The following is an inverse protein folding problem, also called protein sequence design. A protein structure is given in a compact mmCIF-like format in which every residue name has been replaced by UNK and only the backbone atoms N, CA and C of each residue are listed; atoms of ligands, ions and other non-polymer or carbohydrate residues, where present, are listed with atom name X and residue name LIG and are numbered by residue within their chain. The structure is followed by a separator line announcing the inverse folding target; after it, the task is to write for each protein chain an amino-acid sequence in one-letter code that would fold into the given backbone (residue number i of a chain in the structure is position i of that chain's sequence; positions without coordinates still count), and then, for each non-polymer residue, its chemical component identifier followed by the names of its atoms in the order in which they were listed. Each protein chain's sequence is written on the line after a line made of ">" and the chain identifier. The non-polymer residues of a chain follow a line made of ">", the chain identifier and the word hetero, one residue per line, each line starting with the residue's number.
data_IF_138558067941
#
_entry.id   IF_138558067941
#
_cell.length_a   1.000
_cell.length_b   1.000
_cell.length_c   1.000
_cell.angle_alpha   90.00
_cell.angle_beta   90.00
_cell.angle_gamma   90.00
#
_symmetry.space_group_name_H-M   'P 1'
#
loop_
_entity.id
_entity.type
_entity.pdbx_description
1 polymer ?
#
# COMPACT_ATOMS: atom_id res chain seq x y z
N UNK A 1 -12.04 -14.76 60.85
CA UNK A 1 -11.67 -13.40 60.47
C UNK A 1 -10.10 -13.73 60.17
N UNK A 2 -10.03 -13.43 58.50
CA UNK A 2 -8.65 -13.10 57.54
C UNK A 2 -8.88 -13.54 56.26
N UNK A 3 -8.57 -12.11 55.82
CA UNK A 3 -9.12 -12.10 54.25
C UNK A 3 -8.52 -12.53 53.34
N UNK A 4 -9.65 -12.57 52.41
CA UNK A 4 -9.09 -13.15 50.82
C UNK A 4 -8.42 -11.93 49.78
N UNK A 5 -7.29 -11.60 49.83
CA UNK A 5 -6.57 -11.46 48.69
C UNK A 5 -6.60 -11.78 47.19
N UNK A 6 -7.08 -10.69 46.06
CA UNK A 6 -6.98 -11.03 44.75
C UNK A 6 -6.09 -10.92 44.12
N UNK A 7 -5.43 -12.09 43.26
CA UNK A 7 -4.22 -12.05 42.53
C UNK A 7 -4.13 -12.82 41.24
N UNK A 8 -4.52 -12.17 40.42
CA UNK A 8 -4.44 -12.44 39.05
C UNK A 8 -4.06 -11.35 37.39
N UNK A 9 -2.70 -11.38 38.30
CA UNK A 9 -1.87 -10.70 36.82
C UNK A 9 -1.77 -11.61 36.28
N UNK A 10 -2.56 -11.80 34.77
CA UNK A 10 -2.39 -12.04 33.66
C UNK A 10 -1.32 -11.17 32.66
N UNK A 11 -0.19 -11.73 33.39
CA UNK A 11 1.45 -11.26 32.66
C UNK A 11 2.04 -12.54 31.79
N UNK A 12 1.32 -12.54 30.76
CA UNK A 12 2.24 -13.18 29.59
C UNK A 12 2.45 -12.68 28.45
N UNK A 13 3.68 -11.47 28.97
CA UNK A 13 4.36 -11.07 27.71
C UNK A 13 5.59 -12.13 27.62
N UNK A 14 5.34 -12.85 26.71
CA UNK A 14 6.82 -13.78 25.84
C UNK A 14 7.73 -12.03 25.71
N UNK A 15 8.79 -12.54 26.15
CA UNK A 15 9.75 -11.73 26.08
C UNK A 15 9.99 -11.08 23.94
N UNK A 16 9.26 -9.77 23.97
CA UNK A 16 9.25 -9.62 22.30
C UNK A 16 10.74 -9.65 21.95
N UNK A 17 11.16 -10.66 20.73
CA UNK A 17 12.01 -10.62 19.98
C UNK A 17 12.92 -8.84 20.16
N UNK A 18 13.79 -8.51 20.04
CA UNK A 18 13.93 -7.06 20.16
C UNK A 18 14.71 -6.65 18.54
N UNK A 19 14.81 -8.00 17.85
CA UNK A 19 14.76 -7.34 16.18
C UNK A 19 13.15 -7.04 15.68
N UNK A 20 12.22 -7.27 15.79
CA UNK A 20 11.07 -6.98 15.61
C UNK A 20 10.82 -5.61 15.88
N UNK A 21 10.15 -5.10 14.28
CA UNK A 21 10.70 -3.34 14.33
C UNK A 21 8.60 -3.06 14.92
N UNK A 22 8.83 -2.17 15.44
CA UNK A 22 7.66 -1.89 16.44
C UNK A 22 6.89 -0.26 16.44
N UNK A 23 5.68 -0.11 16.42
CA UNK A 23 4.59 0.65 15.94
C UNK A 23 5.20 2.11 16.46
N UNK A 24 5.74 2.82 16.36
CA UNK A 24 6.06 4.51 16.94
C UNK A 24 5.37 5.77 16.32
N UNK A 25 4.42 6.65 17.21
CA UNK A 25 4.22 7.47 17.05
C UNK A 25 4.44 8.33 15.32
N UNK A 26 3.73 8.52 14.67
CA UNK A 26 4.00 9.51 13.34
C UNK A 26 4.78 8.44 12.50
N UNK A 27 4.87 6.90 12.45
CA UNK A 27 5.14 5.75 11.09
C UNK A 27 4.01 5.75 9.94
N UNK A 28 4.46 5.06 9.41
CA UNK A 28 3.59 4.90 8.53
C UNK A 28 3.01 3.42 8.61
N UNK A 29 1.62 2.97 8.62
CA UNK A 29 1.37 1.27 8.43
C UNK A 29 0.02 1.22 7.69
N UNK A 30 0.88 0.30 7.20
CA UNK A 30 -0.88 -0.26 6.26
C UNK A 30 -1.59 -0.87 7.11
N UNK A 31 -3.28 -0.78 7.69
CA UNK A 31 -4.14 -1.22 8.44
C UNK A 31 -5.12 -2.09 7.42
N UNK A 32 -5.24 -3.44 7.75
CA UNK A 32 -6.04 -4.25 7.03
C UNK A 32 -7.48 -4.55 8.15
N UNK A 33 -8.47 -4.95 7.83
CA UNK A 33 -9.21 -5.47 8.77
C UNK A 33 -8.92 -7.09 8.35
N UNK A 34 -9.13 -8.43 9.67
CA UNK A 34 -8.99 -9.50 8.94
C UNK A 34 -10.28 -9.77 8.32
N UNK A 35 -9.74 -10.98 7.33
CA UNK A 35 -10.91 -10.97 6.11
C UNK A 35 -11.56 -9.87 5.53
N UNK A 36 -10.72 -9.05 5.41
CA UNK A 36 -11.20 -7.62 4.50
C UNK A 36 -10.85 -7.59 3.53
N UNK A 37 -11.36 -6.71 2.69
CA UNK A 37 -10.97 -6.57 1.29
C UNK A 37 -10.35 -5.30 0.84
N UNK A 38 -10.28 -4.59 1.72
CA UNK A 38 -9.48 -3.59 1.79
C UNK A 38 -8.10 -3.22 2.66
N UNK A 39 -7.50 -2.29 2.20
CA UNK A 39 -6.43 -2.03 3.22
C UNK A 39 -6.13 -0.24 3.16
N UNK A 40 -5.76 0.38 3.98
CA UNK A 40 -5.39 1.61 4.06
C UNK A 40 -3.79 1.78 4.33
N UNK A 41 -3.24 2.71 3.56
CA UNK A 41 -1.96 3.06 4.20
C UNK A 41 -2.13 4.67 5.14
N UNK A 42 -1.95 4.49 6.31
CA UNK A 42 -2.33 5.66 7.19
C UNK A 42 -0.41 5.50 8.10
N UNK A 43 -0.98 6.97 8.38
CA UNK A 43 0.34 7.94 9.21
C UNK A 43 -0.31 7.76 10.55
N UNK A 44 -0.10 7.30 11.72
CA UNK A 44 -0.21 6.62 12.90
C UNK A 44 0.26 7.68 13.71
N UNK A 45 -0.64 8.93 14.16
CA UNK A 45 -0.54 9.91 14.92
C UNK A 45 -0.95 9.73 16.43
N UNK A 46 -0.74 10.55 17.31
CA UNK A 46 -1.53 10.67 18.81
C UNK A 46 -2.80 11.38 18.53
N UNK A 47 -4.13 10.76 19.55
CA UNK A 47 -5.38 11.57 19.39
C UNK A 47 -5.97 10.67 18.00
N UNK A 48 -5.30 10.45 16.63
CA UNK A 48 -6.22 10.18 15.69
C UNK A 48 -6.69 8.83 16.03
N UNK A 49 -8.18 8.82 15.08
CA UNK A 49 -8.83 7.92 15.03
C UNK A 49 -8.32 6.81 13.46
N UNK A 50 -7.96 5.38 13.05
CA UNK A 50 -8.55 5.64 12.07
C UNK A 50 -9.46 4.41 12.03
N UNK A 51 -10.20 4.57 10.78
CA UNK A 51 -11.18 4.06 10.49
C UNK A 51 -10.98 2.97 9.24
N UNK A 52 -11.04 1.36 9.46
CA UNK A 52 -10.94 0.54 7.98
C UNK A 52 -12.18 -0.45 7.41
N UNK A 53 -12.54 -0.33 6.57
CA UNK A 53 -14.30 -0.88 6.66
C UNK A 53 -15.18 -0.37 7.40
N UNK A 54 -15.55 -1.06 8.63
CA UNK A 54 -16.43 -0.69 9.55
C UNK A 54 -15.64 -0.61 11.24
N UNK A 55 -14.45 -1.11 11.37
CA UNK A 55 -13.63 -0.97 12.32
C UNK A 55 -13.13 0.29 12.84
N UNK A 56 -13.58 1.19 13.89
CA UNK A 56 -12.63 2.31 14.18
C UNK A 56 -12.12 2.38 15.74
N UNK A 57 -10.90 2.22 15.18
CA UNK A 57 -9.66 2.15 16.71
C UNK A 57 -9.18 3.93 16.74
N UNK A 58 -8.53 3.91 18.10
CA UNK A 58 -7.62 4.94 18.86
C UNK A 58 -5.94 4.47 18.08
N UNK A 59 -5.20 5.37 17.23
CA UNK A 59 -3.85 4.72 16.42
C UNK A 59 -2.90 4.80 18.11
N UNK A 60 -3.18 5.33 18.89
CA UNK A 60 -2.39 5.51 20.17
C UNK A 60 -2.06 4.12 20.77
N UNK A 61 -3.18 3.35 20.81
CA UNK A 61 -3.15 1.80 21.52
C UNK A 61 -2.22 1.39 20.90
N UNK A 62 -1.62 1.43 19.21
CA UNK A 62 -1.15 0.14 18.62
C UNK A 62 0.64 0.56 19.34
N UNK A 63 0.64 1.78 19.79
CA UNK A 63 2.24 2.65 20.26
C UNK A 63 3.11 1.55 21.20
N UNK A 64 4.34 1.33 20.87
CA UNK A 64 5.40 0.69 21.49
C UNK A 64 4.71 -1.03 21.46
N UNK A 65 3.39 -1.55 20.48
CA UNK A 65 3.53 -2.53 20.45
C UNK A 65 4.24 -3.04 18.76
N UNK A 66 4.67 -4.30 18.30
CA UNK A 66 5.12 -5.07 17.43
C UNK A 66 3.95 -4.51 15.73
N UNK A 67 4.68 -4.31 14.73
CA UNK A 67 3.43 -4.80 13.52
C UNK A 67 2.87 -6.45 13.65
N UNK A 68 1.66 -6.54 13.51
CA UNK A 68 0.86 -7.42 13.95
C UNK A 68 -0.33 -7.13 13.35
N UNK A 69 -1.40 -8.34 14.36
CA UNK A 69 -2.65 -9.03 14.45
C UNK A 69 -2.74 -8.22 15.79
N UNK A 70 -4.02 -7.41 15.79
CA UNK A 70 -4.57 -6.79 17.05
C UNK A 70 -6.22 -7.02 17.28
N UNK A 71 -6.97 -7.11 18.57
CA UNK A 71 -8.28 -6.97 18.45
C UNK A 71 -8.88 -5.76 19.16
N UNK A 72 -9.57 -4.91 18.56
CA UNK A 72 -10.64 -4.15 18.71
C UNK A 72 -10.95 -3.97 20.06
N UNK A 73 -10.79 -3.57 20.86
CA UNK A 73 -11.50 -3.77 22.42
C UNK A 73 -12.07 -1.90 22.81
N UNK A 74 -13.46 -1.61 22.39
CA UNK A 74 -13.75 -0.49 22.97
C UNK A 74 -12.85 0.45 22.46
N UNK A 75 -12.69 0.61 21.24
CA UNK A 75 -12.02 1.29 20.08
C UNK A 75 -10.60 1.41 20.50
N UNK A 76 -10.15 0.87 21.43
CA UNK A 76 -8.56 0.09 21.71
C UNK A 76 -8.14 -1.05 21.24
N UNK A 77 -6.97 -1.04 20.64
CA UNK A 77 -6.15 -2.01 19.76
C UNK A 77 -5.80 -2.77 21.12
N UNK A 78 -5.86 -4.50 21.14
CA UNK A 78 -5.05 -5.05 22.13
C UNK A 78 -4.00 -6.09 21.35
N UNK A 79 -3.01 -6.33 21.45
CA UNK A 79 -2.31 -7.14 20.70
C UNK A 79 -2.72 -8.05 20.76
N UNK A 80 -2.73 -9.40 19.66
CA UNK A 80 -3.34 -10.73 19.72
C UNK A 80 -2.38 -11.14 19.21
N UNK A 81 -1.74 -12.55 19.77
CA UNK A 81 -0.99 -13.74 18.74
C UNK A 81 -2.37 -14.75 18.21
N UNK A 82 -1.47 -15.80 16.78
CA UNK A 82 -2.52 -16.46 16.11
C UNK A 82 -2.81 -17.47 17.83
N UNK A 83 -1.50 -18.02 18.11
CA UNK A 83 -2.00 -19.33 19.28
C UNK A 83 -3.15 -18.86 20.23
N UNK A 84 -3.06 -17.34 20.47
CA UNK A 84 -4.14 -16.63 21.69
C UNK A 84 -5.42 -16.61 21.02
N UNK A 85 -5.58 -16.61 19.95
CA UNK A 85 -6.92 -16.82 19.49
C UNK A 85 -7.24 -18.29 19.02
N UNK A 86 -6.17 -19.30 18.93
CA UNK A 86 -6.48 -20.64 18.11
C UNK A 86 -7.06 -21.19 19.33
N UNK A 87 -6.63 -20.12 20.93
CA UNK A 87 -7.00 -20.93 22.29
C UNK A 87 -8.18 -20.62 23.03
N UNK A 88 -8.37 -19.63 22.04
CA UNK A 88 -9.58 -19.01 22.88
C UNK A 88 -10.80 -19.54 21.76
N UNK A 89 -10.73 -19.27 21.02
CA UNK A 89 -12.23 -19.74 19.97
C UNK A 89 -11.97 -20.48 19.06
N UNK A 90 -10.62 -21.16 18.81
CA UNK A 90 -10.69 -22.60 17.90
C UNK A 90 -10.92 -22.03 16.36
N UNK A 91 -9.50 -22.54 16.25
CA UNK A 91 -9.32 -22.24 14.84
C UNK A 91 -8.50 -21.26 13.99
N UNK A 92 -8.41 -20.84 12.66
CA UNK A 92 -7.29 -20.09 12.25
C UNK A 92 -7.49 -18.43 12.42
N UNK A 93 -6.71 -17.22 12.33
CA UNK A 93 -7.24 -16.19 12.33
C UNK A 93 -8.01 -15.55 11.49
N UNK A 94 -8.84 -16.00 10.42
CA UNK A 94 -9.56 -15.75 10.19
C UNK A 94 -10.74 -16.55 10.01
N UNK A 95 -10.53 -17.03 11.44
CA UNK A 95 -12.04 -18.59 12.13
C UNK A 95 -12.11 -19.34 11.19
N UNK A 96 -11.21 -19.71 10.04
CA UNK A 96 -11.55 -20.55 9.02
C UNK A 96 -11.91 -21.87 9.37
N UNK A 97 -11.31 -22.21 10.19
CA UNK A 97 -11.49 -23.74 10.88
C UNK A 97 -12.91 -23.81 11.82
N UNK A 98 -13.36 -22.73 11.89
CA UNK A 98 -14.48 -23.05 12.76
C UNK A 98 -15.81 -23.35 11.29
N UNK A 99 -15.50 -24.90 11.33
CA UNK A 99 -16.80 -25.59 10.52
C UNK A 99 -17.82 -25.90 11.36
N UNK A 100 -18.84 -26.43 10.51
CA UNK A 100 -20.49 -26.60 10.93
C UNK A 100 -20.20 -27.87 12.01
N UNK A 101 -18.88 -28.79 11.60
CA UNK A 101 -18.47 -29.59 12.51
C UNK A 101 -17.86 -29.20 13.88
N UNK A 102 -17.14 -28.53 13.79
CA UNK A 102 -16.32 -27.59 15.55
C UNK A 102 -17.88 -26.71 16.48
N UNK A 103 -18.69 -26.69 15.16
CA UNK A 103 -20.26 -25.84 15.91
C UNK A 103 -21.18 -27.20 16.38
N UNK A 104 -20.61 -28.13 16.18
CA UNK A 104 -21.69 -29.35 16.53
C UNK A 104 -22.94 -29.49 15.77
N UNK A 105 -22.65 -29.07 14.00
CA UNK A 105 -23.82 -29.02 13.37
C UNK A 105 -23.37 -29.89 11.92
N UNK A 106 -24.18 -30.87 11.79
CA UNK A 106 -23.92 -32.23 10.56
C UNK A 106 -24.63 -31.63 9.45
N UNK A 107 -24.28 -31.29 8.30
CA UNK A 107 -24.96 -31.03 7.05
C UNK A 107 -25.93 -32.02 6.65
N UNK A 108 -26.58 -31.40 5.88
CA UNK A 108 -28.34 -32.44 5.19
C UNK A 108 -27.49 -32.72 3.35
N UNK A 109 -27.04 -34.08 3.82
CA UNK A 109 -26.56 -34.41 2.67
C UNK A 109 -27.49 -34.60 1.30
N UNK A 110 -28.57 -35.39 1.95
CA UNK A 110 -29.41 -35.94 1.52
C UNK A 110 -30.75 -35.44 1.29
N UNK A 111 -30.91 -33.98 2.11
CA UNK A 111 -32.40 -33.72 2.64
C UNK A 111 -32.90 -32.28 1.43
N UNK A 112 -34.13 -32.07 1.53
CA UNK A 112 -34.46 -31.07 0.63
C UNK A 112 -34.10 -29.22 1.38
N UNK A 113 -33.37 -28.86 0.21
CA UNK A 113 -32.53 -27.60 1.06
C UNK A 113 -33.36 -26.29 0.49
N UNK A 114 -33.81 -25.83 1.92
CA UNK A 114 -35.04 -24.51 1.58
C UNK A 114 -33.70 -23.41 1.36
N UNK A 115 -34.36 -22.93 -0.03
CA UNK A 115 -33.91 -21.69 -0.21
C UNK A 115 -34.05 -20.61 0.55
N UNK A 116 -33.21 -19.54 1.28
CA UNK A 116 -33.58 -18.23 2.19
C UNK A 116 -34.54 -17.65 1.28
N UNK A 117 -34.63 -17.46 0.10
CA UNK A 117 -35.14 -16.49 -0.32
C UNK A 117 -36.55 -17.20 -0.56
N UNK A 118 -37.07 -18.67 -0.05
CA UNK A 118 -38.26 -19.07 -0.15
C UNK A 118 -39.26 -18.91 1.25
N UNK A 119 -38.27 -18.25 2.24
CA UNK A 119 -38.58 -17.73 3.70
C UNK A 119 -38.98 -16.02 2.98
N UNK A 120 -40.07 -15.85 4.24
CA UNK A 120 -40.48 -14.81 4.27
C UNK A 120 -39.25 -13.66 4.69
N UNK A 121 -39.16 -12.29 4.48
CA UNK A 121 -37.73 -11.88 4.72
C UNK A 121 -37.98 -11.59 6.45
N UNK A 122 -38.72 -11.43 6.88
CA UNK A 122 -38.87 -11.20 8.10
C UNK A 122 -38.52 -12.11 9.39
N UNK A 123 -38.98 -13.11 9.07
CA UNK A 123 -38.69 -14.50 9.61
C UNK A 123 -37.49 -15.10 9.25
N UNK A 124 -36.73 -14.52 8.51
CA UNK A 124 -35.38 -15.38 7.83
C UNK A 124 -34.54 -15.48 9.17
N UNK A 125 -34.47 -14.15 9.91
CA UNK A 125 -33.26 -14.05 11.03
C UNK A 125 -34.19 -13.52 11.84
N UNK A 126 -33.67 -14.81 13.20
CA UNK A 126 -34.66 -13.75 14.89
C UNK A 126 -33.81 -12.87 15.31
N UNK A 127 -33.26 -12.33 15.12
CA UNK A 127 -31.71 -11.06 15.51
C UNK A 127 -31.97 -10.15 14.88
N UNK A 128 -32.40 -8.87 15.23
CA UNK A 128 -32.43 -7.87 14.82
C UNK A 128 -30.89 -7.12 14.79
N UNK A 129 -30.50 -6.50 13.91
CA UNK A 129 -29.46 -5.52 13.78
C UNK A 129 -29.04 -4.01 14.92
N UNK A 130 -30.05 -3.92 15.94
CA UNK A 130 -29.84 -3.46 16.96
C UNK A 130 -29.29 -4.48 18.21
N UNK A 131 -30.32 -5.37 18.43
CA UNK A 131 -29.96 -6.46 19.23
C UNK A 131 -28.41 -7.27 18.88
N UNK A 132 -28.02 -6.88 17.55
CA UNK A 132 -26.48 -7.79 17.21
C UNK A 132 -25.65 -7.03 17.99
N UNK A 133 -25.54 -5.91 18.02
CA UNK A 133 -25.06 -3.94 17.88
C UNK A 133 -24.72 -3.98 19.37
N UNK A 134 -25.72 -4.44 20.40
CA UNK A 134 -25.88 -4.49 21.54
C UNK A 134 -25.05 -5.67 22.47
N UNK A 135 -25.29 -6.77 21.64
CA UNK A 135 -24.38 -8.05 22.26
C UNK A 135 -23.32 -7.63 22.14
N UNK A 136 -22.54 -7.10 20.79
CA UNK A 136 -21.25 -6.10 20.49
C UNK A 136 -20.48 -5.53 21.58
N UNK A 137 -21.29 -4.74 22.09
CA UNK A 137 -21.28 -3.93 23.72
C UNK A 137 -20.57 -4.30 25.10
N UNK A 138 -21.05 -5.70 25.17
CA UNK A 138 -20.66 -6.54 25.69
C UNK A 138 -19.40 -6.27 26.13
N UNK A 139 -18.95 -6.43 27.18
CA UNK A 139 -17.36 -7.10 27.27
C UNK A 139 -16.92 -8.73 27.34
N UNK A 140 -16.00 -8.98 26.73
CA UNK A 140 -15.59 -10.43 26.50
C UNK A 140 -16.76 -11.10 25.36
N UNK A 141 -17.70 -10.66 24.86
CA UNK A 141 -18.80 -11.07 23.79
C UNK A 141 -17.45 -11.66 22.59
N UNK A 142 -17.29 -12.53 22.38
CA UNK A 142 -16.36 -13.13 20.67
C UNK A 142 -17.39 -12.78 19.55
N UNK A 143 -16.65 -13.01 18.77
CA UNK A 143 -17.30 -13.11 17.09
C UNK A 143 -17.95 -14.63 16.77
N UNK A 144 -17.45 -15.31 17.91
CA UNK A 144 -17.66 -16.76 18.05
C UNK A 144 -18.92 -16.76 18.45
N UNK A 145 -19.52 -16.10 19.82
CA UNK A 145 -20.56 -16.41 20.36
C UNK A 145 -21.49 -15.44 19.53
N UNK A 146 -21.40 -14.55 18.97
CA UNK A 146 -22.32 -13.70 17.43
C UNK A 146 -22.76 -14.74 16.97
N UNK A 147 -22.07 -15.58 15.93
CA UNK A 147 -21.85 -16.30 14.84
C UNK A 147 -22.94 -17.64 15.23
N UNK A 148 -22.60 -18.00 16.73
CA UNK A 148 -23.45 -18.98 17.10
C UNK A 148 -24.91 -18.58 17.16
N UNK A 149 -25.36 -17.51 18.22
CA UNK A 149 -26.98 -16.85 17.69
C UNK A 149 -27.39 -16.51 16.65
N UNK A 150 -26.28 -16.22 15.52
CA UNK A 150 -26.50 -16.18 14.30
C UNK A 150 -27.53 -17.36 13.81
N UNK A 151 -26.40 -18.55 13.64
CA UNK A 151 -27.00 -19.55 13.47
C UNK A 151 -28.07 -19.89 14.18
N UNK A 152 -28.35 -20.11 15.35
CA UNK A 152 -29.34 -20.54 16.21
C UNK A 152 -30.66 -20.26 15.26
N UNK A 153 -30.52 -18.44 15.34
CA UNK A 153 -31.51 -17.77 15.17
C UNK A 153 -32.00 -17.73 13.79
N UNK A 154 -31.54 -18.52 12.91
CA UNK A 154 -31.73 -18.68 11.17
C UNK A 154 -32.48 -20.06 10.66
N UNK A 155 -33.74 -19.52 10.49
CA UNK A 155 -35.07 -20.46 10.00
C UNK A 155 -34.24 -21.65 8.96
N UNK A 156 -33.40 -21.22 7.66
CA UNK A 156 -32.92 -22.13 6.57
C UNK A 156 -31.52 -22.89 6.98
N UNK A 157 -30.90 -22.12 8.38
CA UNK A 157 -29.65 -22.86 8.29
C UNK A 157 -29.47 -24.65 8.77
N UNK A 158 -30.34 -24.97 9.06
CA UNK A 158 -30.88 -26.21 9.30
C UNK A 158 -30.27 -27.30 8.46
N UNK A 159 -31.16 -26.69 7.14
CA UNK A 159 -31.29 -27.47 6.03
C UNK A 159 -30.17 -27.35 4.97
N UNK A 160 -29.21 -26.71 5.15
CA UNK A 160 -27.87 -26.65 4.14
C UNK A 160 -27.39 -27.68 4.23
N UNK A 161 -26.52 -27.34 3.27
CA UNK A 161 -25.65 -28.85 2.78
C UNK A 161 -23.85 -28.30 4.12
N UNK A 162 -23.28 -29.00 3.90
CA UNK A 162 -21.90 -29.11 4.76
C UNK A 162 -21.51 -27.57 4.10
N UNK A 163 -20.70 -27.32 2.95
CA UNK A 163 -20.66 -26.31 2.19
C UNK A 163 -20.88 -25.18 2.04
N UNK A 164 -22.52 -25.13 2.41
CA UNK A 164 -23.67 -23.52 2.52
C UNK A 164 -23.32 -23.18 3.93
N UNK A 165 -23.10 -24.56 4.95
CA UNK A 165 -22.75 -24.02 6.30
C UNK A 165 -21.72 -23.09 6.49
N UNK A 166 -20.71 -24.04 6.22
CA UNK A 166 -19.20 -23.08 6.34
C UNK A 166 -19.46 -22.39 5.62
N UNK A 167 -19.92 -21.96 4.70
CA UNK A 167 -19.76 -20.55 3.88
C UNK A 167 -20.71 -19.31 4.57
N UNK A 168 -21.67 -19.70 5.31
CA UNK A 168 -22.53 -18.96 6.19
C UNK A 168 -21.63 -18.48 7.19
N UNK A 169 -21.11 -19.40 7.98
CA UNK A 169 -20.36 -19.18 9.16
C UNK A 169 -19.22 -18.10 9.27
N UNK A 170 -18.44 -18.69 8.11
CA UNK A 170 -17.23 -17.88 7.44
C UNK A 170 -17.48 -16.18 7.22
N UNK A 171 -18.44 -16.23 6.28
CA UNK A 171 -19.13 -14.63 5.95
C UNK A 171 -19.59 -14.04 7.21
N UNK A 172 -20.17 -14.75 7.92
CA UNK A 172 -20.64 -13.95 9.35
C UNK A 172 -19.66 -13.51 10.52
N UNK A 173 -18.38 -14.54 10.74
CA UNK A 173 -17.15 -14.46 11.23
C UNK A 173 -16.58 -13.41 10.72
N UNK A 174 -16.29 -13.35 9.44
CA UNK A 174 -16.21 -12.27 8.53
C UNK A 174 -16.18 -10.54 8.96
N UNK A 175 -17.39 -10.61 9.21
CA UNK A 175 -18.09 -9.57 9.04
C UNK A 175 -18.26 -8.92 10.73
N UNK A 176 -18.15 -9.75 11.31
CA UNK A 176 -18.11 -9.61 13.03
C UNK A 176 -17.23 -10.02 13.79
N UNK A 177 -15.97 -10.01 12.61
CA UNK A 177 -15.00 -10.26 13.66
C UNK A 177 -14.33 -8.51 13.52
N UNK A 178 -13.87 -8.32 15.03
CA UNK A 178 -13.11 -6.67 15.32
C UNK A 178 -11.23 -6.86 15.48
N UNK A 179 -11.22 -7.43 14.67
CA UNK A 179 -9.25 -8.28 14.18
C UNK A 179 -9.12 -7.55 13.11
N UNK A 180 -8.16 -6.75 13.64
CA UNK A 180 -7.33 -5.87 12.56
C UNK A 180 -5.84 -6.14 12.34
N UNK A 181 -4.89 -6.15 10.97
CA UNK A 181 -3.60 -6.37 10.97
C UNK A 181 -2.82 -4.87 10.69
N UNK A 182 -2.38 -4.20 11.33
CA UNK A 182 -1.15 -3.47 11.84
C UNK A 182 0.23 -3.80 10.87
N UNK A 183 0.49 -3.60 9.67
CA UNK A 183 1.77 -4.02 8.89
C UNK A 183 2.59 -2.55 8.41
N UNK A 184 3.65 -3.11 8.86
CA UNK A 184 4.95 -2.36 7.97
C UNK A 184 4.56 -2.09 6.93
N UNK A 185 4.62 -0.83 5.72
CA UNK A 185 4.46 -1.30 4.85
C UNK A 185 5.80 -1.82 3.94
N UNK A 186 5.26 -2.06 3.15
CA UNK A 186 6.52 -3.07 1.79
C UNK A 186 5.73 -2.68 0.39
N UNK A 187 6.85 -2.66 -0.47
CA UNK A 187 6.20 -2.33 -1.86
C UNK A 187 5.10 -3.11 -1.99
N UNK A 188 4.92 -4.57 -1.67
CA UNK A 188 3.90 -5.17 -2.00
C UNK A 188 2.44 -5.00 -1.78
N UNK A 189 2.69 -4.54 -0.29
CA UNK A 189 1.42 -4.24 0.43
C UNK A 189 0.88 -2.84 0.22
N UNK A 190 2.40 -2.16 -0.55
CA UNK A 190 1.48 -0.29 -0.73
C UNK A 190 0.86 -0.56 -2.27
N UNK A 191 1.57 -1.41 -3.00
CA UNK A 191 1.29 -1.56 -4.55
C UNK A 191 -0.18 -2.33 -4.61
N UNK A 192 -0.47 -3.09 -3.56
CA UNK A 192 -1.65 -3.73 -3.53
C UNK A 192 -2.78 -2.83 -2.68
N UNK A 193 -2.60 -2.09 -1.91
CA UNK A 193 -3.34 -0.92 -1.23
C UNK A 193 -3.85 0.20 -2.37
N UNK A 194 -2.74 0.63 -2.95
CA UNK A 194 -2.98 1.78 -3.76
C UNK A 194 -4.30 1.69 -5.44
N UNK A 195 -3.51 0.32 -5.65
CA UNK A 195 -4.10 -0.35 -6.56
C UNK A 195 -6.38 -0.72 -6.31
N UNK A 196 -5.77 -1.22 -4.98
CA UNK A 196 -7.64 -1.02 -4.80
C UNK A 196 -8.45 0.01 -4.01
N UNK A 197 -7.50 1.00 -3.64
CA UNK A 197 -7.72 2.43 -3.43
C UNK A 197 -8.48 3.09 -4.62
N UNK A 198 -7.26 3.55 -5.57
CA UNK A 198 -7.09 4.09 -6.76
C UNK A 198 -6.64 3.64 -7.73
N UNK A 199 -7.15 2.42 -8.80
CA UNK A 199 -6.57 2.28 -9.28
C UNK A 199 -5.92 3.22 -11.08
N UNK A 200 -6.57 4.41 -11.06
CA UNK A 200 -6.25 5.43 -12.26
C UNK A 200 -4.96 5.88 -11.46
N UNK A 201 -5.12 6.29 -10.37
CA UNK A 201 -3.85 6.85 -9.88
C UNK A 201 -2.61 6.02 -9.34
N UNK A 202 -3.21 4.73 -9.20
CA UNK A 202 -1.64 3.37 -9.56
C UNK A 202 -1.47 3.46 -10.72
N UNK A 203 -1.66 3.54 -11.66
CA UNK A 203 -1.69 3.60 -13.33
C UNK A 203 -1.95 2.13 -13.30
N UNK A 204 -2.70 1.21 -12.77
CA UNK A 204 -3.05 0.11 -13.01
C UNK A 204 -1.79 -0.70 -12.70
N UNK A 205 -0.74 -0.42 -11.81
CA UNK A 205 0.65 -1.35 -12.07
C UNK A 205 0.67 -2.17 -10.96
N UNK A 206 0.44 -3.41 -11.18
CA UNK A 206 0.05 -4.93 -10.09
C UNK A 206 1.67 -4.95 -10.09
N UNK A 207 1.91 -5.84 -8.93
CA UNK A 207 2.90 -6.27 -8.36
C UNK A 207 4.06 -6.92 -9.24
N UNK A 208 3.34 -8.15 -10.11
CA UNK A 208 3.66 -8.98 -11.10
C UNK A 208 4.63 -8.18 -12.16
N UNK A 209 3.70 -6.96 -12.86
CA UNK A 209 4.20 -5.87 -13.82
C UNK A 209 5.45 -5.17 -13.51
N UNK A 210 5.41 -4.57 -11.94
CA UNK A 210 6.20 -3.74 -11.36
C UNK A 210 7.64 -5.13 -10.92
N UNK A 211 7.56 -6.04 -10.40
CA UNK A 211 8.36 -7.35 -10.70
C UNK A 211 8.92 -7.52 -12.27
N UNK A 212 8.30 -7.91 -13.06
CA UNK A 212 8.67 -7.82 -14.08
C UNK A 212 9.90 -6.36 -15.00
N UNK A 213 9.27 -5.52 -14.17
CA UNK A 213 10.29 -4.04 -14.57
C UNK A 213 11.50 -4.06 -13.92
N UNK A 214 11.80 -4.35 -12.50
CA UNK A 214 12.42 -4.39 -11.97
C UNK A 214 13.60 -5.39 -12.60
N UNK A 215 13.02 -6.45 -13.44
CA UNK A 215 14.26 -7.90 -13.39
C UNK A 215 14.59 -7.47 -14.78
N UNK A 216 13.55 -6.80 -15.60
CA UNK A 216 13.91 -6.48 -16.95
C UNK A 216 14.99 -5.03 -17.40
N UNK A 217 14.76 -4.40 -16.47
CA UNK A 217 16.00 -3.19 -16.08
C UNK A 217 17.51 -4.03 -15.31
N UNK A 218 16.97 -4.91 -14.42
CA UNK A 218 18.08 -5.81 -14.05
C UNK A 218 18.84 -4.85 -12.97
N UNK A 219 17.50 -4.01 -11.99
CA UNK A 219 17.68 -3.50 -10.75
C UNK A 219 18.78 -4.31 -9.77
N UNK A 220 19.60 -4.07 -9.33
CA UNK A 220 20.44 -4.52 -8.01
C UNK A 220 21.38 -3.69 -7.67
N UNK A 221 22.32 -3.47 -6.26
CA UNK A 221 23.38 -3.08 -5.66
C UNK A 221 24.07 -2.73 -6.70
N UNK A 222 24.83 -1.32 -6.58
CA UNK A 222 25.48 -0.88 -6.97
C UNK A 222 24.88 0.12 -8.85
N UNK A 223 23.90 -0.08 -9.04
CA UNK A 223 23.36 0.26 -10.45
C UNK A 223 22.96 1.80 -10.21
N UNK A 224 23.45 2.39 -11.67
CA UNK A 224 22.82 3.74 -11.47
C UNK A 224 21.38 3.95 -12.47
N UNK A 225 20.22 4.09 -11.70
CA UNK A 225 19.05 3.79 -12.21
C UNK A 225 18.06 4.78 -12.32
N UNK A 226 18.27 5.48 -13.74
CA UNK A 226 16.87 6.84 -13.85
C UNK A 226 15.63 5.91 -13.71
N UNK A 227 14.79 7.01 -13.12
CA UNK A 227 13.34 6.79 -12.64
C UNK A 227 12.60 7.77 -13.07
N UNK A 228 11.77 7.37 -14.10
CA UNK A 228 10.38 8.73 -14.19
C UNK A 228 8.88 7.90 -13.72
N UNK A 229 8.57 8.62 -12.47
CA UNK A 229 7.33 7.92 -11.76
C UNK A 229 5.93 8.81 -11.70
N UNK A 230 5.24 8.17 -12.36
CA UNK A 230 3.57 8.77 -12.61
C UNK A 230 2.84 7.99 -11.74
N UNK A 231 3.67 6.48 -10.85
CA UNK A 231 2.67 5.91 -10.70
C UNK A 231 3.08 5.53 -9.07
N UNK A 232 2.45 6.82 -7.99
CA UNK A 232 2.72 7.12 -6.49
C UNK A 232 3.62 6.89 -5.86
N UNK A 233 4.90 6.63 -6.94
CA UNK A 233 6.53 6.60 -6.16
C UNK A 233 6.70 5.37 -6.31
N UNK A 234 6.07 4.26 -6.74
CA UNK A 234 5.99 2.67 -6.93
C UNK A 234 7.12 1.58 -7.50
N UNK A 235 7.55 2.71 -8.69
CA UNK A 235 8.54 2.26 -8.77
C UNK A 235 9.99 3.00 -8.29
N UNK A 236 10.10 4.05 -7.67
CA UNK A 236 11.22 4.69 -7.45
C UNK A 236 11.16 4.14 -5.82
N UNK A 237 10.38 3.73 -4.91
CA UNK A 237 10.22 2.80 -4.18
C UNK A 237 10.91 1.81 -4.27
N UNK A 238 10.16 0.87 -5.21
CA UNK A 238 11.35 -0.23 -5.28
C UNK A 238 12.77 -0.34 -5.84
N UNK A 239 12.98 0.61 -6.46
CA UNK A 239 14.15 0.61 -7.19
C UNK A 239 15.03 0.70 -6.04
N UNK A 240 14.63 1.64 -4.89
CA UNK A 240 15.51 2.69 -3.76
C UNK A 240 15.70 1.41 -2.75
N UNK A 241 14.73 0.57 -2.40
CA UNK A 241 15.21 -0.51 -1.83
C UNK A 241 15.60 -1.61 -1.80
N UNK A 242 15.81 -2.41 -3.63
CA UNK A 242 16.77 -2.92 -4.22
C UNK A 242 17.97 -2.56 -4.40
N UNK A 243 18.72 -1.35 -4.14
CA UNK A 243 19.86 -1.13 -4.34
C UNK A 243 20.20 -0.37 -2.84
N UNK A 244 19.54 -0.46 -2.03
CA UNK A 244 20.18 -0.62 -0.09
C UNK A 244 21.31 -0.12 -0.56
N UNK A 245 21.26 1.78 -0.54
CA UNK A 245 22.67 2.26 -0.15
C UNK A 245 23.69 2.37 -1.26
N UNK A 246 23.40 1.49 -1.97
CA UNK A 246 24.79 1.29 -2.92
C UNK A 246 24.14 1.51 -4.56
N UNK A 247 24.78 2.39 -4.79
CA UNK A 247 24.45 2.88 -6.32
C UNK A 247 23.23 4.11 -6.37
N UNK A 248 23.11 4.16 -7.63
CA UNK A 248 21.64 5.61 -7.47
C UNK A 248 20.25 5.38 -7.76
N UNK A 249 19.30 5.57 -7.30
CA UNK A 249 18.09 5.92 -7.65
C UNK A 249 17.83 7.42 -8.41
N UNK A 250 18.02 7.82 -9.46
CA UNK A 250 18.15 9.25 -9.83
C UNK A 250 16.60 9.24 -10.12
N UNK A 251 15.33 9.90 -9.33
CA UNK A 251 13.97 9.72 -9.68
C UNK A 251 13.81 11.64 -10.29
N UNK A 252 13.42 11.60 -11.52
CA UNK A 252 12.79 12.94 -12.04
C UNK A 252 11.53 13.55 -11.57
N UNK A 253 11.61 14.55 -11.41
CA UNK A 253 9.99 15.32 -10.65
C UNK A 253 9.91 16.22 -11.10
N UNK A 254 8.94 17.32 -11.39
CA UNK A 254 8.49 18.11 -11.26
C UNK A 254 8.77 19.12 -10.23
N UNK A 255 8.85 20.77 -9.87
CA UNK A 255 8.80 21.57 -9.33
C UNK A 255 9.99 21.12 -8.07
N UNK A 256 10.01 22.16 -7.44
CA UNK A 256 10.96 22.31 -6.28
C UNK A 256 11.72 21.07 -5.83
N UNK A 257 10.45 20.13 -5.39
CA UNK A 257 10.65 19.08 -4.22
C UNK A 257 9.90 17.55 -5.13
N UNK A 258 10.35 16.81 -4.46
CA UNK A 258 9.82 15.52 -5.39
C UNK A 258 8.25 15.27 -5.01
N UNK A 259 7.13 16.05 -5.62
CA UNK A 259 5.86 15.69 -5.10
C UNK A 259 5.47 14.17 -5.52
N UNK A 260 4.02 14.15 -5.19
CA UNK A 260 3.41 12.73 -5.49
C UNK A 260 3.85 11.32 -5.83
N UNK A 261 4.83 11.54 -4.51
CA UNK A 261 6.05 10.15 -3.94
C UNK A 261 5.29 9.63 -3.02
N UNK A 262 3.80 9.13 -2.72
CA UNK A 262 3.23 8.85 -1.14
C UNK A 262 3.88 7.59 -0.59
N UNK A 263 4.28 6.32 -1.54
CA UNK A 263 4.78 5.04 -1.61
C UNK A 263 6.34 4.85 -1.16
N UNK A 264 7.01 6.24 -1.85
CA UNK A 264 8.27 6.22 -0.76
C UNK A 264 8.57 6.74 0.52
N UNK A 265 7.38 7.87 0.50
CA UNK A 265 7.26 8.55 1.66
C UNK A 265 6.91 7.54 2.90
N UNK A 266 5.81 6.69 2.42
CA UNK A 266 5.11 5.32 3.66
C UNK A 266 6.36 4.35 3.67
N UNK A 267 7.63 3.87 2.83
CA UNK A 267 8.41 3.24 3.33
C UNK A 267 9.35 3.51 4.73
N UNK A 268 9.36 4.71 4.91
CA UNK A 268 10.72 5.28 5.85
C UNK A 268 11.57 4.73 5.70
N UNK A 269 12.32 4.45 4.80
CA UNK A 269 14.18 4.02 4.40
C UNK A 269 14.59 4.95 5.74
N UNK A 270 15.64 3.93 5.76
CA UNK A 270 16.48 3.96 6.87
C UNK A 270 17.79 5.28 6.17
N UNK A 271 18.69 5.75 6.56
CA UNK A 271 19.59 7.12 6.34
C UNK A 271 20.70 5.95 5.40
N UNK A 272 20.95 4.98 5.57
CA UNK A 272 21.71 4.13 4.80
C UNK A 272 21.05 3.67 3.18
N UNK A 273 19.90 3.60 3.20
CA UNK A 273 18.95 3.18 1.99
C UNK A 273 18.63 4.01 1.51
N UNK A 274 18.55 5.81 1.68
CA UNK A 274 18.34 6.83 1.46
C UNK A 274 19.15 7.33 0.85
N UNK A 275 20.69 7.15 1.51
CA UNK A 275 21.75 7.46 0.46
C UNK A 275 21.79 7.41 -1.03
N UNK A 276 21.21 6.63 -1.76
CA UNK A 276 21.34 6.03 -2.64
C UNK A 276 20.06 7.11 -3.64
N UNK A 277 19.47 8.01 -3.01
CA UNK A 277 17.76 8.39 -3.71
C UNK A 277 18.59 9.70 -3.77
N UNK A 278 18.26 10.24 -5.18
CA UNK A 278 18.54 11.31 -5.95
C UNK A 278 17.43 12.18 -6.31
N UNK A 279 16.47 12.77 -5.94
CA UNK A 279 15.70 13.28 -6.76
C UNK A 279 16.55 14.91 -7.44
N UNK A 280 15.54 14.69 -8.71
CA UNK A 280 16.44 15.92 -10.01
C UNK A 280 15.30 16.33 -10.34
N UNK A 281 15.61 17.41 -10.52
CA UNK A 281 14.58 18.40 -11.35
C UNK A 281 14.01 18.07 -13.20
N UNK A 282 13.11 17.48 -13.83
CA UNK A 282 13.48 17.33 -14.95
C UNK A 282 13.64 18.89 -15.93
N UNK A 283 13.54 20.10 -15.33
CA UNK A 283 13.99 21.17 -15.68
C UNK A 283 15.88 21.51 -15.71
N UNK A 284 16.54 20.54 -15.17
CA UNK A 284 17.64 20.47 -14.48
C UNK A 284 18.23 19.72 -16.17
N UNK A 285 17.22 18.75 -16.70
CA UNK A 285 17.21 18.05 -17.76
C UNK A 285 17.60 18.82 -19.38
N UNK A 286 16.65 19.48 -19.03
CA UNK A 286 15.92 20.51 -20.44
C UNK A 286 17.08 21.82 -20.42
N UNK A 287 17.37 22.15 -19.12
CA UNK A 287 18.36 23.30 -19.21
C UNK A 287 19.84 22.30 -19.96
N UNK A 288 20.00 21.07 -20.37
CA UNK A 288 21.27 20.83 -20.67
C UNK A 288 22.17 20.25 -19.36
N UNK A 289 21.25 19.42 -18.41
CA UNK A 289 22.10 18.76 -17.15
C UNK A 289 22.69 20.10 -16.46
N UNK A 290 21.80 21.05 -16.29
CA UNK A 290 22.84 21.77 -15.33
C UNK A 290 21.56 22.40 -14.27
N UNK A 291 21.78 22.69 -12.84
CA UNK A 291 21.00 23.38 -12.14
C UNK A 291 20.68 24.53 -12.32
N UNK A 292 18.71 24.85 -12.35
CA UNK A 292 18.55 26.47 -12.66
C UNK A 292 19.14 27.30 -11.59
N UNK A 293 19.62 28.83 -11.99
CA UNK A 293 19.77 29.48 -10.58
C UNK A 293 18.06 29.76 -10.01
N UNK A 294 18.13 29.57 -8.70
CA UNK A 294 16.66 30.10 -7.79
C UNK A 294 16.43 30.99 -7.49
N UNK A 295 16.10 32.22 -8.09
CA UNK A 295 15.70 33.71 -7.78
C UNK A 295 14.75 33.47 -6.28
N UNK A 296 15.11 34.15 -5.35
CA UNK A 296 14.21 34.15 -3.76
C UNK A 296 13.31 33.40 -3.62
N UNK A 297 13.27 33.19 -1.96
CA UNK A 297 12.49 31.87 -1.19
C UNK A 297 10.96 32.88 -0.97
N UNK A 298 10.28 33.11 -1.61
CA UNK A 298 9.68 33.45 -1.24
C UNK A 298 8.04 32.93 -1.59
N UNK A 299 8.09 31.94 -2.54
CA UNK A 299 6.78 31.51 -2.76
C UNK A 299 6.84 29.61 -2.56
N UNK A 300 7.62 29.13 -2.16
CA UNK A 300 7.89 27.27 -2.29
C UNK A 300 8.03 26.90 -0.77
N UNK A 301 7.30 27.57 0.71
CA UNK A 301 6.87 27.19 1.46
C UNK A 301 5.39 26.63 1.76
N UNK A 302 4.80 27.58 0.76
CA UNK A 302 3.10 27.41 1.24
C UNK A 302 2.87 25.96 0.86
N UNK A 303 3.56 25.05 0.12
CA UNK A 303 3.11 23.78 -0.68
C UNK A 303 3.79 22.91 0.30
N UNK A 304 4.58 22.69 1.23
CA UNK A 304 5.18 21.80 2.29
C UNK A 304 4.26 21.81 3.50
N UNK A 305 3.64 22.78 3.40
CA UNK A 305 2.48 22.45 4.91
C UNK A 305 1.45 21.98 4.93
N UNK A 306 1.06 22.77 3.69
CA UNK A 306 -0.88 22.13 2.74
C UNK A 306 -0.99 21.00 2.40
N UNK A 307 -0.30 19.96 1.98
CA UNK A 307 -0.22 18.49 1.86
C UNK A 307 0.09 17.77 2.48
N UNK A 308 0.34 18.02 3.96
CA UNK A 308 0.67 17.26 4.95
C UNK A 308 -1.03 17.10 5.88
N UNK A 309 -1.90 18.30 5.60
CA UNK A 309 -3.11 18.08 5.79
C UNK A 309 -4.32 16.76 5.00
N UNK A 310 -4.15 15.51 5.73
CA UNK A 310 -5.30 14.75 5.31
C UNK A 310 -5.25 14.25 4.28
N UNK A 311 -4.89 13.45 3.92
CA UNK A 311 -6.00 12.70 2.67
C UNK A 311 -6.19 11.18 3.65
N UNK A 312 -6.72 11.52 4.67
CA UNK A 312 -7.67 10.34 5.35
C UNK A 312 -9.27 11.27 4.74
N UNK A 313 -9.64 9.69 4.43
CA UNK A 313 -10.91 9.95 4.70
C UNK A 313 -12.14 10.17 3.59
N UNK A 314 -12.42 10.10 2.09
CA UNK A 314 -12.98 9.48 1.00
C UNK A 314 -14.16 8.32 1.60
N UNK A 315 -15.01 8.50 2.89
CA UNK A 315 -15.96 7.73 2.74
C UNK A 315 -17.77 8.25 1.84
N UNK A 316 -18.28 7.70 0.87
CA UNK A 316 -19.16 8.60 0.50
C UNK A 316 -20.25 8.52 0.95
N UNK A 317 -20.61 9.65 1.68
CA UNK A 317 -22.39 9.81 2.79
C UNK A 317 -22.41 11.41 2.35
N UNK A 318 -23.70 11.11 1.54
CA UNK A 318 -24.92 12.48 1.81
C UNK A 318 -24.72 13.99 1.80
N UNK A 319 -24.95 14.62 1.04
CA UNK A 319 -25.22 16.12 1.18
C UNK A 319 -25.86 16.41 2.26
N UNK A 320 -25.45 17.43 2.83
CA UNK A 320 -26.19 18.75 3.53
C UNK A 320 -25.57 19.30 5.02
N UNK A 321 -24.78 20.33 4.50
CA UNK A 321 -24.67 21.60 5.62
C UNK A 321 -24.02 22.85 5.09
N UNK A 322 -24.46 24.08 4.98
CA UNK A 322 -23.45 25.00 4.46
C UNK A 322 -22.64 25.63 5.84
N UNK A 323 -21.85 25.27 6.12
CA UNK A 323 -21.01 26.26 7.29
C UNK A 323 -19.93 27.14 6.73
N UNK A 324 -20.05 28.45 7.46
CA UNK A 324 -19.04 29.64 6.73
C UNK A 324 -17.21 29.09 7.42
N UNK A 325 -15.99 29.50 6.61
CA UNK A 325 -15.04 29.36 7.03
C UNK A 325 -14.10 29.86 8.40
N UNK A 326 -14.12 28.98 9.22
CA UNK A 326 -13.51 29.23 10.20
C UNK A 326 -12.16 29.83 10.08
N UNK A 327 -11.59 30.99 10.06
CA UNK A 327 -10.47 31.87 10.16
C UNK A 327 -9.46 30.90 11.53
N UNK A 328 -8.90 29.93 10.94
CA UNK A 328 -7.72 29.60 11.74
C UNK A 328 -5.84 30.24 11.34
N UNK A 329 -6.13 31.66 12.61
CA UNK A 329 -5.06 32.81 12.18
C UNK A 329 -3.92 31.68 12.88
N UNK A 330 -2.72 31.42 12.14
CA UNK A 330 -1.55 30.68 13.22
C UNK A 330 -0.49 30.47 12.15
N UNK A 331 -0.13 31.28 11.03
CA UNK A 331 1.08 30.91 10.79
C UNK A 331 2.39 32.26 10.09
N UNK A 332 2.29 33.59 11.04
CA UNK A 332 2.78 34.69 10.68
C UNK A 332 3.85 34.73 11.15
N UNK A 333 3.97 34.57 12.46
CA UNK A 333 5.20 34.48 13.64
C UNK A 333 6.65 33.93 12.73
N UNK A 334 6.57 32.54 12.57
CA UNK A 334 7.68 31.78 11.92
C UNK A 334 8.92 32.69 11.36
N UNK A 335 8.13 33.35 10.25
CA UNK A 335 9.21 33.99 8.93
C UNK A 335 10.34 35.05 9.05
N UNK A 336 10.35 35.26 10.11
CA UNK A 336 11.43 36.04 10.72
C UNK A 336 12.31 36.38 11.69
N UNK A 337 12.34 34.56 11.93
CA UNK A 337 13.14 33.75 13.27
C UNK A 337 13.77 33.01 12.35
N UNK A 338 15.47 33.62 12.86
CA UNK A 338 16.43 33.28 12.08
C UNK A 338 16.85 31.95 12.29
N UNK A 339 16.42 30.96 13.23
CA UNK A 339 16.65 30.05 13.25
C UNK A 339 15.76 29.32 11.93
N UNK A 340 14.35 29.54 12.05
CA UNK A 340 13.47 29.20 10.81
C UNK A 340 14.32 29.24 9.49
N UNK A 341 14.78 30.84 9.57
CA UNK A 341 15.44 30.76 8.18
C UNK A 341 16.93 30.11 7.64
N UNK A 342 17.45 29.42 8.81
CA UNK A 342 18.49 28.65 8.93
C UNK A 342 18.68 27.48 8.61
N UNK A 343 17.27 26.80 9.26
CA UNK A 343 16.72 25.52 9.16
C UNK A 343 16.26 25.54 7.60
N UNK A 344 15.73 25.89 7.22
CA UNK A 344 14.88 26.49 5.55
C UNK A 344 16.50 26.69 4.67
N UNK A 345 17.86 27.36 4.90
CA UNK A 345 18.66 27.35 4.13
C UNK A 345 19.30 25.92 4.17
N UNK A 346 19.72 25.53 4.96
CA UNK A 346 19.99 24.22 4.73
C UNK A 346 19.28 22.69 4.44
N UNK A 347 17.91 23.15 4.59
CA UNK A 347 17.43 21.62 3.34
C UNK A 347 17.57 22.43 2.38
N UNK A 348 17.64 23.49 1.78
CA UNK A 348 17.65 23.91 0.81
C UNK A 348 19.31 23.92 0.25
N UNK A 349 20.31 23.96 1.37
CA UNK A 349 21.68 23.76 0.53
C UNK A 349 21.91 21.81 0.39
N UNK A 350 21.01 20.93 0.99
CA UNK A 350 21.36 19.44 1.37
C UNK A 350 20.32 19.05 -0.52
N UNK A 351 19.11 19.75 -0.26
CA UNK A 351 18.15 19.40 -1.86
C UNK A 351 18.92 19.82 -3.23
N UNK A 352 19.80 20.44 -2.95
CA UNK A 352 20.27 21.07 -4.25
C UNK A 352 21.79 20.49 -3.98
N UNK A 353 22.51 19.63 -3.47
CA UNK A 353 23.67 19.12 -3.20
C UNK A 353 23.00 17.71 -3.50
N UNK A 354 22.33 17.55 -3.15
CA UNK A 354 21.56 15.96 -3.90
C UNK A 354 21.04 15.72 -5.61
N UNK A 355 20.30 16.62 -5.60
CA UNK A 355 20.13 17.61 -6.98
C UNK A 355 21.79 17.21 -7.47
N UNK A 356 22.55 17.62 -7.50
CA UNK A 356 23.91 18.24 -8.18
C UNK A 356 24.48 16.63 -7.89
N UNK A 357 24.31 15.83 -6.88
CA UNK A 357 24.69 14.71 -6.93
C UNK A 357 24.46 13.32 -7.95
N UNK A 358 23.09 13.51 -8.29
CA UNK A 358 22.07 13.17 -9.24
C UNK A 358 22.54 13.43 -10.93
N UNK A 359 22.74 14.63 -10.71
CA UNK A 359 23.51 15.06 -12.00
C UNK A 359 24.58 14.08 -12.87
N UNK A 360 25.41 14.45 -11.58
CA UNK A 360 26.91 13.79 -11.69
C UNK A 360 26.83 12.34 -12.12
N UNK A 361 26.09 11.74 -11.40
CA UNK A 361 25.45 10.04 -11.13
C UNK A 361 24.97 10.02 -13.13
N UNK A 362 24.43 10.72 -13.49
CA UNK A 362 23.96 10.57 -14.95
C UNK A 362 25.08 10.95 -15.88
N UNK A 363 25.98 12.17 -15.60
CA UNK A 363 27.49 12.61 -16.68
C UNK A 363 27.90 11.12 -16.50
N UNK A 364 28.53 10.33 -15.42
CA UNK A 364 29.08 9.24 -15.22
C UNK A 364 28.41 7.97 -16.25
N UNK A 365 27.32 8.54 -16.89
CA UNK A 365 26.86 7.22 -17.26
C UNK A 365 25.44 6.31 -16.52
N UNK A 366 24.73 5.82 -17.17
CA UNK A 366 23.37 5.49 -16.71
C UNK A 366 23.58 3.98 -16.83
N UNK A 367 23.25 2.90 -15.86
CA UNK A 367 22.99 1.48 -16.42
C UNK A 367 21.60 1.01 -17.13
N UNK A 368 20.50 2.12 -16.19
CA UNK A 368 18.89 2.01 -16.47
C UNK A 368 18.15 3.21 -16.26
N UNK A 369 17.05 3.03 -17.54
CA UNK A 369 16.25 4.19 -17.51
C UNK A 369 14.72 3.13 -17.30
N UNK A 370 14.38 3.60 -15.76
CA UNK A 370 12.69 3.11 -16.01
C UNK A 370 12.21 4.32 -15.97
N UNK A 371 10.48 4.02 -16.67
CA UNK A 371 9.57 4.84 -16.71
C UNK A 371 8.41 4.31 -16.90
N UNK A 372 7.53 4.91 -15.56
CA UNK A 372 6.32 4.61 -15.54
C UNK A 372 5.52 6.08 -15.63
N UNK A 373 5.07 5.47 -17.14
CA UNK A 373 4.01 6.85 -17.61
C UNK A 373 2.75 6.66 -17.53
N UNK A 374 1.78 7.56 -17.29
CA UNK A 374 0.11 7.14 -17.76
C UNK A 374 0.17 8.45 -18.72
N UNK A 375 0.73 9.79 -18.18
CA UNK A 375 0.34 11.27 -18.85
C UNK A 375 1.30 11.44 -20.02
N UNK A 376 2.59 11.19 -19.55
CA UNK A 376 3.86 11.61 -20.64
C UNK A 376 3.97 10.63 -21.47
N UNK A 377 4.37 11.37 -22.69
CA UNK A 377 5.30 10.17 -23.79
C UNK A 377 6.56 10.23 -23.38
N UNK A 378 6.80 8.56 -23.22
CA UNK A 378 8.15 8.24 -23.38
C UNK A 378 9.17 8.45 -24.30
N UNK A 379 9.14 8.73 -25.95
CA UNK A 379 9.43 9.15 -26.40
C UNK A 379 10.03 10.41 -26.38
N UNK A 380 9.65 11.43 -25.33
CA UNK A 380 10.16 13.02 -25.25
C UNK A 380 11.23 12.82 -24.01
N UNK A 381 11.03 11.81 -22.81
CA UNK A 381 12.25 11.50 -22.17
C UNK A 381 13.64 10.78 -22.33
N UNK A 382 12.93 9.63 -23.06
CA UNK A 382 14.10 8.94 -24.24
C UNK A 382 15.13 9.79 -25.01
N UNK A 383 14.32 10.63 -25.55
CA UNK A 383 15.39 11.65 -26.72
C UNK A 383 16.09 12.47 -25.75
N UNK A 384 15.92 13.07 -24.72
CA UNK A 384 16.95 13.56 -23.55
C UNK A 384 18.02 12.84 -22.83
N UNK A 385 17.48 11.61 -22.17
CA UNK A 385 18.30 10.79 -21.49
C UNK A 385 18.55 9.48 -22.22
N UNK A 386 18.27 9.01 -23.59
CA UNK A 386 19.74 7.57 -24.24
C UNK A 386 20.79 7.82 -24.29
N UNK A 387 20.89 8.88 -24.81
CA UNK A 387 22.81 9.48 -24.91
C UNK A 387 23.34 9.00 -23.62
N UNK A 388 22.93 9.69 -22.10
CA UNK A 388 23.48 9.13 -21.12
C UNK A 388 23.37 7.50 -20.61
N UNK A 389 22.39 6.87 -21.23
CA UNK A 389 22.54 5.28 -20.86
C UNK A 389 23.88 5.00 -21.76
N UNK A 390 24.48 3.99 -20.75
CA UNK A 390 25.63 3.01 -21.33
C UNK A 390 25.47 1.70 -22.66
N UNK A 391 26.10 1.50 -23.29
CA UNK A 391 25.98 0.55 -23.84
C UNK A 391 25.95 -0.75 -23.14
N UNK A 392 25.07 -1.95 -23.73
CA UNK A 392 24.54 -2.55 -22.69
C UNK A 392 23.51 -2.36 -21.45
N UNK A 393 23.50 -0.76 -21.70
CA UNK A 393 21.92 -0.38 -20.26
C UNK A 393 20.51 -0.95 -20.90
N UNK A 394 19.72 -1.03 -20.22
CA UNK A 394 18.58 -1.40 -19.91
C UNK A 394 17.47 -0.46 -19.97
N UNK A 395 16.79 -0.04 -21.22
CA UNK A 395 15.36 0.80 -21.02
C UNK A 395 14.12 -0.56 -21.04
N UNK A 396 13.33 0.52 -19.60
CA UNK A 396 12.13 -0.24 -19.39
C UNK A 396 11.13 0.65 -19.22
N UNK A 397 9.46 0.34 -20.08
CA UNK A 397 8.96 1.70 -20.13
C UNK A 397 7.54 1.12 -19.97
N UNK A 398 6.99 1.17 -18.73
CA UNK A 398 5.59 1.16 -18.05
C UNK A 398 4.11 1.93 -18.62
N UNK A 399 3.38 1.68 -19.27
CA UNK A 399 1.72 2.21 -18.98
C UNK A 399 1.12 1.30 -18.78
N UNK A 400 -0.41 2.18 -18.42
CA UNK A 400 -1.50 1.39 -18.49
C UNK A 400 -2.26 1.16 -19.70
N UNK A 401 -1.76 2.14 -20.91
CA UNK A 401 -1.56 1.81 -22.38
C UNK A 401 -0.77 1.88 -23.37
N UNK A 402 -1.56 1.16 -23.98
CA UNK A 402 -0.52 0.28 -25.19
C UNK A 402 0.11 0.96 -26.04
N UNK A 403 0.12 2.23 -26.26
CA UNK A 403 0.15 2.99 -27.19
C UNK A 403 1.24 3.81 -27.07
N UNK A 404 1.51 4.22 -25.53
CA UNK A 404 3.02 4.88 -25.14
C UNK A 404 3.88 3.77 -25.44
N UNK A 405 3.79 2.51 -25.03
CA UNK A 405 4.71 1.77 -25.20
C UNK A 405 4.97 1.44 -26.94
N UNK A 406 3.98 0.93 -27.98
CA UNK A 406 4.23 0.97 -29.38
C UNK A 406 5.08 2.42 -29.68
N UNK A 407 4.93 3.39 -29.21
CA UNK A 407 5.58 4.60 -29.59
C UNK A 407 7.15 4.47 -29.36
N UNK A 408 7.19 4.23 -27.99
CA UNK A 408 8.41 3.86 -27.46
C UNK A 408 9.36 2.66 -27.90
N UNK A 409 8.54 1.55 -28.24
CA UNK A 409 9.03 0.35 -29.21
C UNK A 409 9.60 0.97 -30.21
N UNK A 410 8.84 1.49 -31.65
CA UNK A 410 9.09 2.18 -32.68
C UNK A 410 10.48 2.81 -32.51
N UNK A 411 10.59 4.11 -31.50
CA UNK A 411 11.57 4.91 -31.69
C UNK A 411 12.85 3.96 -30.91
N UNK A 412 12.74 2.76 -29.97
CA UNK A 412 14.20 2.30 -29.93
C UNK A 412 14.46 1.64 -30.67
N UNK A 413 13.62 0.78 -31.51
CA UNK A 413 14.20 0.08 -32.93
C UNK A 413 14.76 0.98 -34.12
N UNK A 414 14.60 2.12 -34.26
CA UNK A 414 14.88 3.38 -35.05
C UNK A 414 16.46 3.30 -34.80
N UNK A 415 16.86 3.27 -33.10
CA UNK A 415 17.72 3.75 -32.87
C UNK A 415 19.23 2.24 -32.70
N UNK A 416 18.58 1.19 -33.04
CA UNK A 416 19.13 0.06 -33.27
C UNK A 416 19.05 -0.88 -31.91
N UNK A 417 17.75 -0.52 -31.12
CA UNK A 417 18.04 -1.37 -29.95
C UNK A 417 17.54 -2.52 -29.91
N UNK A 418 18.41 -3.62 -29.25
CA UNK A 418 18.31 -4.92 -29.39
C UNK A 418 16.98 -5.37 -28.14
N UNK A 419 16.96 -6.96 -28.05
CA UNK A 419 15.67 -7.19 -27.83
C UNK A 419 14.48 -6.10 -27.25
N UNK A 420 14.13 -5.63 -27.97
CA UNK A 420 12.78 -4.69 -28.11
C UNK A 420 11.50 -5.62 -27.69
N UNK A 421 11.20 -5.91 -26.33
CA UNK A 421 10.20 -6.65 -25.75
C UNK A 421 8.86 -5.96 -25.10
N UNK A 422 7.90 -6.06 -26.24
CA UNK A 422 6.60 -5.65 -25.55
C UNK A 422 5.74 -6.80 -25.15
N UNK A 423 5.30 -6.74 -23.23
CA UNK A 423 4.83 -7.58 -22.92
C UNK A 423 3.45 -7.62 -22.28
N UNK A 424 2.71 -8.16 -21.93
CA UNK A 424 1.23 -8.25 -21.10
C UNK A 424 1.18 -9.26 -20.64
N UNK A 425 1.24 -9.17 -18.87
CA UNK A 425 1.24 -10.46 -17.70
C UNK A 425 -0.42 -11.12 -17.70
N UNK A 426 -0.38 -12.08 -17.87
CA UNK A 426 -1.69 -12.81 -17.09
C UNK A 426 -1.38 -12.69 -15.36
N UNK A 427 -2.14 -12.30 -14.58
CA UNK A 427 -2.19 -12.47 -12.92
C UNK A 427 -3.52 -12.90 -12.45
N UNK A 428 -3.41 -14.50 -12.05
CA UNK A 428 -4.58 -14.93 -11.46
C UNK A 428 -4.55 -15.83 -10.01
N UNK A 429 -5.44 -15.11 -9.16
CA UNK A 429 -5.15 -15.58 -7.86
C UNK A 429 -6.08 -16.59 -8.15
N UNK A 430 -5.85 -17.54 -7.01
CA UNK A 430 -6.33 -18.90 -6.93
C UNK A 430 -6.79 -19.05 -5.66
N UNK A 431 -7.94 -19.50 -5.11
CA UNK A 431 -8.96 -20.29 -4.29
C UNK A 431 -8.05 -21.26 -3.68
N UNK A 432 -7.42 -21.55 -2.57
CA UNK A 432 -6.83 -23.26 -2.48
C UNK A 432 -7.74 -23.49 -0.84
N UNK A 433 -8.61 -24.48 -1.25
CA UNK A 433 -9.25 -24.73 -0.41
C UNK A 433 -9.48 -26.73 -0.52
N UNK A 434 -9.76 -27.22 0.93
CA UNK A 434 -9.98 -28.47 0.35
C UNK A 434 -11.29 -28.78 -0.28
N UNK A 435 -11.52 -29.56 -1.70
CA UNK A 435 -12.38 -29.69 -2.22
C UNK A 435 -13.30 -28.94 -3.64
N UNK A 436 -12.96 -27.09 -2.82
CA UNK A 436 -12.79 -25.79 -3.55
C UNK A 436 -12.20 -24.81 -4.14
N UNK A 437 -11.15 -25.56 -4.51
CA UNK A 437 -9.91 -24.86 -4.98
C UNK A 437 -9.91 -24.38 -6.15
N UNK A 438 -10.15 -23.29 -7.35
CA UNK A 438 -10.66 -22.57 -8.03
C UNK A 438 -9.89 -21.47 -8.15
N UNK A 439 -9.67 -20.59 -9.28
CA UNK A 439 -9.66 -19.29 -9.73
C UNK A 439 -10.17 -18.35 -8.83
N UNK A 440 -10.41 -16.89 -8.28
CA UNK A 440 -11.27 -15.96 -7.87
C UNK A 440 -11.69 -15.91 -9.14
N UNK A 441 -13.29 -15.96 -8.88
CA UNK A 441 -14.27 -15.70 -9.52
C UNK A 441 -14.15 -13.62 -10.46
N UNK A 442 -14.52 -12.93 -9.37
CA UNK A 442 -14.25 -11.17 -9.38
C UNK A 442 -12.46 -11.10 -9.43
N UNK A 443 -11.39 -10.76 -10.15
CA UNK A 443 -10.17 -10.34 -10.08
C UNK A 443 -10.15 -9.01 -10.81
N UNK A 444 -9.40 -8.19 -10.95
CA UNK A 444 -8.78 -6.99 -11.74
C UNK A 444 -7.65 -8.16 -12.27
N UNK A 445 -7.71 -8.23 -13.29
CA UNK A 445 -7.16 -8.73 -14.36
C UNK A 445 -6.09 -8.36 -15.43
N UNK A 446 -6.39 -6.54 -15.49
CA UNK A 446 -5.60 -5.46 -16.55
C UNK A 446 -4.69 -5.28 -14.98
N UNK A 447 -3.07 -5.23 -15.97
CA UNK A 447 -2.20 -4.86 -14.90
C UNK A 447 -0.85 -3.60 -15.81
N UNK A 448 -1.63 -3.59 -17.07
CA UNK A 448 -0.35 -2.51 -17.80
C UNK A 448 0.19 -3.25 -18.55
N UNK A 449 1.30 -2.45 -19.78
CA UNK A 449 1.75 -3.30 -20.89
C UNK A 449 3.47 -2.65 -20.61
N UNK A 450 4.24 -3.34 -20.64
CA UNK A 450 5.85 -3.71 -19.80
C UNK A 450 6.40 -3.84 -21.42
N UNK A 451 7.53 -2.43 -22.09
CA UNK A 451 8.41 -2.55 -23.10
C UNK A 451 9.64 -2.56 -22.06
N UNK A 452 10.54 -3.73 -22.87
CA UNK A 452 11.87 -3.55 -22.55
C UNK A 452 12.76 -3.73 -23.77
N UNK A 453 13.77 -3.59 -23.65
CA UNK A 453 14.76 -3.06 -24.49
C UNK A 453 16.34 -3.33 -23.57
N UNK A 454 16.93 -3.36 -24.83
CA UNK A 454 18.83 -3.23 -24.68
C UNK A 454 19.17 -2.23 -25.42
N UNK A 455 20.14 -1.18 -24.69
CA UNK A 455 21.03 -0.19 -25.91
C UNK A 455 22.20 -1.10 -26.24
N UNK A 456 22.68 -0.67 -27.53
CA UNK A 456 23.96 -1.36 -28.13
C UNK A 456 24.36 0.25 -28.86
N UNK A 457 25.66 -0.08 -29.03
CA UNK A 457 26.54 0.75 -29.94
C UNK A 457 26.29 0.29 -31.44
N UNK A 458 25.71 1.86 -31.94
CA UNK A 458 25.50 1.51 -33.34
C UNK A 458 26.33 1.42 -34.38
N UNK A 459 26.62 0.25 -35.00
CA UNK A 459 27.59 0.35 -36.35
C UNK A 459 27.20 1.73 -36.67
N UNK A 460 28.57 2.39 -37.10
CA UNK A 460 28.80 3.53 -38.12
C UNK A 460 27.91 3.15 -39.17
N UNK A 461 26.79 4.04 -39.85
CA UNK A 461 26.40 3.86 -41.15
C UNK A 461 27.82 4.02 -42.03
N UNK A 462 27.68 2.50 -43.22
CA UNK A 462 28.61 2.88 -44.31
C UNK A 462 27.80 3.66 -44.91
N UNK A 463 28.15 5.06 -44.82
CA UNK A 463 28.05 5.85 -46.55
C UNK A 463 28.44 4.98 -47.62
N UNK A 464 27.48 4.64 -48.20
CA UNK A 464 27.88 4.06 -49.47
C UNK A 464 28.06 5.35 -50.53
#
# INVERSE_FOLDING_TARGET
>A
MTTIESGTSLESAAPLDASMPVITEGCYAVVRKVGGEHQRVVRLTANSNVLVEKLRFEAESAFGHPFGLFEVIGKRLVPATVEDLRKRDGGDIDMAAVDAENIGVCGNENGEVIAPSAIEAETRQALTEEQISEMKKGEGVSAKDVVSKLVSGSASFASRTSHAKNKYIRRKTKKHQDRVLILKPTIRLLCEAYLRKDHDRAGCLRIDQLSLMLHQGAVHIGRKVLVFDQVLGLITSAVTERLAGAGSCIHLHRGTVAQSIPCFNSMEFSPEILSAFYPVRIDCILNGFQQPAEEGAEKDVKMETEEVENEADESPTEKLSQQQPVQHGGDGRRRNDPEWAAVAAQKKAERLQREAAGLAAIEQGLDTILIGSRSVDPCSLLSLLYSKLRPSGNVVVYSPTIQHCMRAQQWLRERGAIHVVLSDQMYRVQQVLPSRTHPLMSQMVVGGYVLAAIKVIGTPEKKE
#
